data_IF_087263603062
#
_entry.id   IF_087263603062
#
_cell.length_a   1.000
_cell.length_b   1.000
_cell.length_c   1.000
_cell.angle_alpha   90.00
_cell.angle_beta   90.00
_cell.angle_gamma   90.00
#
_symmetry.space_group_name_H-M   'P 1'
#
loop_
_entity.id
_entity.type
_entity.pdbx_description
1 polymer ?
#
# COMPACT_ATOMS: atom_id res chain seq x y z
N UNK A 1 3.66 3.47 17.95
CA UNK A 1 3.38 4.55 17.39
C UNK A 1 3.93 4.93 16.10
N UNK A 2 3.08 5.86 15.30
CA UNK A 2 3.52 5.83 13.84
C UNK A 2 4.76 7.11 14.54
N UNK A 3 5.65 7.01 12.80
CA UNK A 3 6.43 8.59 13.38
C UNK A 3 5.66 9.34 13.06
N UNK A 4 6.57 11.05 13.70
CA UNK A 4 5.95 12.23 13.03
C UNK A 4 5.88 12.27 11.31
N UNK A 5 6.64 11.86 10.79
CA UNK A 5 6.78 11.95 9.31
C UNK A 5 5.56 10.77 8.42
N UNK A 6 4.98 10.23 8.96
CA UNK A 6 4.00 9.24 8.86
C UNK A 6 2.41 10.14 9.60
N UNK A 7 2.92 10.40 10.48
CA UNK A 7 1.71 11.20 11.04
C UNK A 7 1.66 12.55 10.11
N UNK A 8 2.35 13.81 9.51
CA UNK A 8 2.08 14.35 8.65
C UNK A 8 1.80 13.84 7.48
N UNK A 9 2.26 12.72 6.70
CA UNK A 9 1.66 12.06 5.65
C UNK A 9 0.33 11.86 5.65
N UNK A 10 -0.09 11.33 6.92
CA UNK A 10 -1.72 11.24 6.97
C UNK A 10 -2.62 12.43 7.61
N UNK A 11 -2.36 13.04 8.04
CA UNK A 11 -2.53 14.36 7.80
C UNK A 11 -3.25 15.04 6.47
N UNK A 12 -2.07 15.29 5.21
CA UNK A 12 -1.71 15.73 4.43
C UNK A 12 -2.86 14.59 3.27
N UNK A 13 -3.65 13.73 3.30
CA UNK A 13 -3.71 12.91 3.13
C UNK A 13 -5.19 12.19 3.76
N UNK A 14 -5.57 13.13 4.63
CA UNK A 14 -6.70 12.69 5.79
C UNK A 14 -8.06 12.42 5.14
N UNK A 15 -8.03 13.03 3.92
CA UNK A 15 -9.77 13.12 3.28
C UNK A 15 -9.93 11.43 2.78
N UNK A 16 -8.91 10.99 2.68
CA UNK A 16 -8.95 9.31 2.52
C UNK A 16 -9.43 8.81 3.21
N UNK A 17 -9.48 9.18 4.41
CA UNK A 17 -9.72 8.74 5.48
C UNK A 17 -10.89 8.98 6.50
N UNK A 18 -11.88 9.57 5.23
CA UNK A 18 -12.80 10.29 6.48
C UNK A 18 -14.08 9.40 6.94
N UNK A 19 -14.14 8.55 6.86
CA UNK A 19 -14.69 7.40 7.88
C UNK A 19 -13.86 6.96 9.24
N UNK A 20 -12.58 7.35 9.66
CA UNK A 20 -11.56 7.76 10.67
C UNK A 20 -12.15 8.62 11.34
N UNK A 21 -12.74 8.06 13.00
CA UNK A 21 -12.32 9.38 13.77
C UNK A 21 -11.14 10.15 13.75
N UNK A 22 -11.45 12.22 14.14
CA UNK A 22 -9.98 11.98 13.81
C UNK A 22 -9.27 12.22 14.65
N UNK A 23 -9.20 11.87 16.19
CA UNK A 23 -8.16 11.19 17.09
C UNK A 23 -7.81 10.09 17.08
N UNK A 24 -8.25 9.00 16.11
CA UNK A 24 -7.61 8.01 15.45
C UNK A 24 -6.82 7.70 14.17
N UNK A 25 -7.47 9.01 13.18
CA UNK A 25 -6.01 8.80 12.12
C UNK A 25 -4.78 8.96 12.34
N UNK A 26 -4.39 9.35 13.09
CA UNK A 26 -3.05 9.43 13.14
C UNK A 26 -2.11 8.00 13.10
N UNK A 27 -2.97 7.17 14.25
CA UNK A 27 -2.88 5.98 14.18
C UNK A 27 -3.44 4.67 13.73
N UNK A 28 -3.75 5.19 12.46
CA UNK A 28 -3.80 3.54 11.15
C UNK A 28 -2.79 3.32 11.25
N UNK A 29 -2.55 1.78 11.13
CA UNK A 29 -2.14 0.70 10.50
C UNK A 29 -1.50 0.82 9.10
N UNK A 30 0.16 0.65 9.28
CA UNK A 30 0.52 0.54 8.09
C UNK A 30 -0.46 0.08 6.94
N UNK A 31 -0.81 -1.31 7.17
CA UNK A 31 -1.28 -1.92 5.97
C UNK A 31 -2.52 -0.84 5.71
N UNK A 32 -3.52 -0.47 6.44
CA UNK A 32 -4.45 0.36 6.19
C UNK A 32 -4.54 1.62 5.31
N UNK A 33 -3.21 2.18 5.88
CA UNK A 33 -2.65 3.69 5.26
C UNK A 33 -2.50 2.94 3.42
N UNK A 34 -1.12 1.65 3.39
CA UNK A 34 -1.26 1.36 2.29
C UNK A 34 -2.31 1.07 1.23
N UNK A 35 -3.53 0.35 1.46
CA UNK A 35 -4.00 -0.09 1.15
C UNK A 35 -5.28 1.23 0.69
N UNK A 36 -5.55 2.09 1.33
CA UNK A 36 -6.28 3.37 0.75
C UNK A 36 -6.05 4.48 -0.06
N UNK A 37 -4.24 4.50 -0.03
CA UNK A 37 -3.93 5.19 -0.76
C UNK A 37 -3.31 4.58 -2.09
N UNK A 38 -3.14 3.45 -2.06
CA UNK A 38 -3.02 2.59 -3.50
C UNK A 38 -4.06 2.72 -4.31
N UNK A 39 -5.33 2.69 -3.38
CA UNK A 39 -6.91 2.53 -3.64
C UNK A 39 -7.18 4.06 -4.28
N UNK A 40 -6.92 5.25 -3.58
CA UNK A 40 -8.10 5.99 -4.09
C UNK A 40 -6.91 7.64 -4.06
N UNK A 41 -5.68 7.25 -3.30
CA UNK A 41 -4.68 8.15 -3.68
C UNK A 41 -3.99 8.53 -5.36
N UNK A 42 -3.87 9.93 -4.76
CA UNK A 42 -3.17 10.86 -6.44
C UNK A 42 -1.82 10.31 -6.56
N UNK A 43 -1.14 10.16 -7.79
CA UNK A 43 0.18 10.57 -8.08
C UNK A 43 1.02 11.16 -7.18
N UNK A 44 0.74 12.30 -6.11
CA UNK A 44 1.63 12.92 -5.57
C UNK A 44 1.60 12.16 -3.67
N UNK A 45 -0.15 11.70 -3.39
CA UNK A 45 -0.20 10.52 -2.58
C UNK A 45 0.57 9.69 -2.46
N UNK A 46 0.38 8.52 -3.63
CA UNK A 46 1.49 7.63 -3.84
C UNK A 46 3.12 7.89 -4.19
N UNK A 47 3.47 8.88 -4.40
CA UNK A 47 5.40 9.17 -4.63
C UNK A 47 5.28 9.30 -3.28
N UNK A 48 4.64 9.98 -2.28
CA UNK A 48 5.13 10.29 -0.79
C UNK A 48 5.05 9.05 0.13
N UNK A 49 3.83 8.41 0.06
CA UNK A 49 3.87 7.20 0.37
C UNK A 49 5.51 6.08 0.42
N UNK A 50 5.79 6.36 -0.73
CA UNK A 50 7.23 5.27 -1.04
C UNK A 50 8.60 6.42 -0.64
N UNK A 51 8.16 7.62 -0.40
CA UNK A 51 9.64 8.40 0.09
C UNK A 51 9.35 7.91 1.81
N UNK A 52 8.11 8.01 2.51
CA UNK A 52 8.06 7.81 4.26
C UNK A 52 8.04 6.20 4.66
N UNK A 53 7.44 5.09 3.38
CA UNK A 53 8.26 4.04 4.28
C UNK A 53 8.71 3.08 3.13
N UNK A 54 9.06 3.83 2.30
CA UNK A 54 9.75 2.84 0.96
C UNK A 54 9.02 2.44 0.14
N UNK A 55 9.68 2.22 -0.89
CA UNK A 55 8.89 1.38 -2.05
C UNK A 55 8.99 -0.06 -1.73
N UNK A 56 10.16 -0.82 -1.23
CA UNK A 56 10.35 -2.16 -0.83
C UNK A 56 9.27 -2.62 0.09
N UNK A 57 9.23 -1.87 1.60
CA UNK A 57 8.18 -2.01 2.18
C UNK A 57 6.64 -1.90 1.83
N UNK A 58 6.26 -1.31 0.99
CA UNK A 58 5.00 -1.01 0.49
C UNK A 58 4.88 -1.96 -0.65
N UNK A 59 5.38 -2.37 -1.23
CA UNK A 59 5.38 -3.93 -1.90
C UNK A 59 4.97 -5.20 -1.36
N UNK A 60 5.85 -5.37 -0.53
CA UNK A 60 5.86 -6.43 0.79
C UNK A 60 4.61 -6.44 1.41
N UNK A 61 3.76 -5.35 1.51
CA UNK A 61 2.50 -5.20 2.51
C UNK A 61 1.54 -5.31 1.43
N UNK A 62 1.76 -4.49 0.28
CA UNK A 62 0.65 -5.32 -0.84
C UNK A 62 0.43 -6.46 -1.30
N UNK A 63 1.98 -7.07 -1.37
CA UNK A 63 1.74 -8.80 -2.24
C UNK A 63 1.56 -9.33 -0.95
N UNK A 64 1.31 -9.31 0.35
CA UNK A 64 0.77 -10.05 1.11
C UNK A 64 -0.68 -9.69 1.74
N UNK A 65 -1.35 -8.72 1.32
CA UNK A 65 -2.93 -8.52 1.12
C UNK A 65 -3.50 -8.88 0.39
N UNK A 66 -2.71 -8.97 -1.06
CA UNK A 66 -3.62 -9.82 -2.24
C UNK A 66 -3.01 -10.82 -2.22
N UNK A 67 -2.39 -11.28 -1.29
CA UNK A 67 -2.39 -13.07 -1.36
C UNK A 67 -3.60 -13.62 -0.51
N UNK A 68 -4.49 -12.64 0.27
CA UNK A 68 -5.55 -13.59 0.95
C UNK A 68 -6.68 -13.38 0.11
N UNK A 69 -7.39 -14.32 1.03
CA UNK A 69 -8.92 -14.83 0.44
C UNK A 69 -9.66 -13.55 -0.13
N UNK A 70 -9.71 -12.47 1.36
CA UNK A 70 -9.95 -11.15 1.70
C UNK A 70 -9.46 -10.23 0.75
N UNK A 71 -9.75 -9.58 -0.57
CA UNK A 71 -8.56 -8.36 -0.94
C UNK A 71 -9.68 -7.38 -0.83
N UNK A 72 -9.09 -6.24 -0.40
CA UNK A 72 -10.49 -5.02 0.02
C UNK A 72 -9.71 -4.14 -1.64
N UNK A 73 -8.38 -4.41 -2.46
CA UNK A 73 -7.83 -3.70 -3.59
C UNK A 73 -9.14 -3.70 -4.73
N UNK A 74 -8.88 -2.59 -5.32
CA UNK A 74 -9.72 -2.28 -7.11
C UNK A 74 -9.01 -3.69 -7.82
N UNK A 75 -9.52 -4.18 -8.77
CA UNK A 75 -9.15 -4.96 -9.71
C UNK A 75 -7.82 -4.07 -10.49
N UNK A 76 -8.14 -2.92 -10.77
CA UNK A 76 -7.35 -2.20 -11.65
C UNK A 76 -6.30 -1.32 -10.73
N UNK A 77 -6.20 -1.28 -9.44
CA UNK A 77 -4.93 -1.14 -8.62
C UNK A 77 -3.95 -2.80 -8.33
N UNK A 78 -4.80 -3.02 -8.35
CA UNK A 78 -3.69 -4.92 -7.85
C UNK A 78 -3.15 -4.51 -9.42
N UNK A 79 -3.79 -4.93 -10.81
CA UNK A 79 -3.15 -5.17 -11.99
C UNK A 79 -2.08 -4.06 -12.08
N UNK A 80 -2.65 -2.64 -12.12
CA UNK A 80 -0.91 -1.75 -11.83
C UNK A 80 -0.08 -2.04 -11.15
N UNK A 81 -0.27 -1.86 -9.74
CA UNK A 81 0.64 -2.42 -8.42
C UNK A 81 1.45 -3.14 -8.94
N UNK A 82 1.10 -4.85 -8.79
CA UNK A 82 1.41 -5.66 -9.75
C UNK A 82 2.76 -5.29 -10.14
N UNK A 83 2.60 -4.98 -11.67
CA UNK A 83 3.51 -4.90 -12.61
C UNK A 83 4.69 -3.89 -12.34
N UNK A 84 3.86 -2.60 -11.23
CA UNK A 84 5.03 -1.51 -10.96
C UNK A 84 6.09 -2.39 -10.09
N UNK A 85 5.49 -2.83 -9.51
CA UNK A 85 5.92 -3.23 -7.68
C UNK A 85 7.32 -4.65 -8.73
N UNK A 86 7.01 -5.46 -9.87
CA UNK A 86 7.75 -6.33 -10.09
C UNK A 86 8.77 -5.75 -11.03
N UNK A 87 8.97 -4.33 -11.75
CA UNK A 87 9.33 -3.35 -12.27
C UNK A 87 10.81 -2.63 -11.20
N UNK A 88 9.97 -2.37 -9.74
CA UNK A 88 10.74 -1.30 -9.48
C UNK A 88 11.09 -2.21 -7.42
N UNK A 89 10.47 -3.14 -7.34
CA UNK A 89 10.93 -3.50 -6.02
C UNK A 89 11.44 -5.12 -6.10
N UNK A 90 12.68 -5.30 -6.77
CA UNK A 90 12.83 -6.64 -7.57
C UNK A 90 13.26 -7.43 -6.88
N UNK A 91 13.57 -7.08 -5.10
CA UNK A 91 13.92 -8.39 -3.99
C UNK A 91 12.86 -9.21 -3.71
N UNK A 92 11.21 -8.72 -4.11
CA UNK A 92 9.82 -9.88 -3.98
C UNK A 92 10.08 -10.71 -5.42
N UNK A 93 10.21 -10.18 -6.24
CA UNK A 93 10.16 -10.75 -7.96
C UNK A 93 10.41 -12.18 -7.73
N UNK A 94 11.14 -12.98 -6.97
CA UNK A 94 11.95 -14.26 -7.33
C UNK A 94 11.32 -15.47 -5.75
N UNK A 95 10.85 -14.42 -5.21
CA UNK A 95 9.89 -15.59 -4.30
C UNK A 95 8.16 -15.25 -4.32
N UNK A 96 7.61 -14.38 -4.84
CA UNK A 96 6.28 -13.92 -4.87
C UNK A 96 5.82 -14.76 -6.61
N UNK A 97 6.82 -14.48 -7.45
CA UNK A 97 6.20 -15.10 -9.27
C UNK A 97 6.32 -16.50 -9.10
N UNK A 98 6.91 -17.34 -8.71
CA UNK A 98 7.25 -18.57 -8.18
C UNK A 98 5.64 -19.40 -7.77
N UNK A 99 4.44 -18.59 -6.46
CA UNK A 99 3.77 -19.39 -6.12
C UNK A 99 2.52 -19.03 -7.08
N UNK A 100 2.39 -17.70 -7.82
CA UNK A 100 1.14 -17.63 -8.69
C UNK A 100 1.00 -17.60 -10.11
N UNK A 101 2.11 -18.14 -10.49
CA UNK A 101 1.78 -18.62 -11.37
C UNK A 101 1.82 -20.60 -12.11
N UNK A 102 1.94 -21.36 -10.65
CA UNK A 102 2.19 -22.65 -10.23
C UNK A 102 0.95 -23.35 -9.76
N UNK A 103 -0.23 -22.61 -9.80
CA UNK A 103 -1.93 -23.12 -10.05
C UNK A 103 -2.42 -23.30 -10.75
N UNK A 104 -1.99 -23.24 -12.16
CA UNK A 104 -3.09 -23.60 -13.41
C UNK A 104 -2.35 -25.21 -13.63
#
# INVERSE_FOLDING_TARGET
MNSPEIKAFIRENSHLFWWIKPEEKENIDANFLVEAVLNYGNEHSVKRLFEVLGIQQVAEIFFRQISRVRVNYHPRTIHYFTLYFQRHAHTYSDSATNRTFAAH
#
